data_IF_037428506757
#
_entry.id   IF_037428506757
#
_cell.length_a   1.000
_cell.length_b   1.000
_cell.length_c   1.000
_cell.angle_alpha   90.00
_cell.angle_beta   90.00
_cell.angle_gamma   90.00
#
_symmetry.space_group_name_H-M   'P 1'
#
loop_
_entity.id
_entity.type
_entity.pdbx_description
1 polymer ?
#
# COMPACT_ATOMS: atom_id res chain seq x y z
N UNK A 1 2.56 -6.72 13.91
CA UNK A 1 2.62 -5.95 12.83
C UNK A 1 4.02 -6.50 12.35
N UNK A 2 3.78 -6.55 11.03
CA UNK A 2 4.58 -7.69 10.34
C UNK A 2 4.80 -6.55 9.02
N UNK A 3 6.49 -6.44 8.62
CA UNK A 3 6.53 -6.06 7.11
C UNK A 3 6.66 -7.20 6.03
N UNK A 4 6.00 -7.14 5.18
CA UNK A 4 5.18 -7.71 4.45
C UNK A 4 5.59 -7.28 2.68
N UNK A 5 6.21 -6.27 2.74
CA UNK A 5 7.11 -6.07 1.76
C UNK A 5 7.66 -4.72 1.64
N UNK A 6 8.26 -4.65 0.79
CA UNK A 6 9.40 -3.57 0.30
C UNK A 6 9.51 -3.16 -0.92
N UNK A 7 8.98 -1.39 -1.14
CA UNK A 7 9.07 -0.95 -2.36
C UNK A 7 10.15 0.10 -2.33
N UNK A 8 10.78 0.41 -4.17
CA UNK A 8 11.83 1.59 -4.37
C UNK A 8 11.09 2.31 -4.96
N UNK A 9 11.51 4.14 -4.83
CA UNK A 9 10.73 4.78 -6.05
C UNK A 9 11.85 4.86 -6.95
N UNK A 10 11.32 4.44 -8.14
CA UNK A 10 11.63 4.78 -9.61
C UNK A 10 11.02 5.25 -10.77
N UNK A 11 11.44 6.44 -11.22
CA UNK A 11 10.48 7.06 -12.18
C UNK A 11 9.06 7.47 -11.63
N UNK A 12 9.38 7.92 -10.62
CA UNK A 12 7.82 8.69 -10.23
C UNK A 12 7.11 7.33 -9.65
N UNK A 13 7.30 5.63 -9.76
CA UNK A 13 6.46 5.47 -9.49
C UNK A 13 6.82 4.57 -7.93
N UNK A 14 6.53 3.45 -7.07
CA UNK A 14 6.58 2.65 -6.12
C UNK A 14 6.94 1.31 -6.86
N UNK A 15 8.13 0.43 -7.10
CA UNK A 15 8.03 -0.88 -7.06
C UNK A 15 8.57 -2.10 -5.91
N UNK A 16 7.78 -2.64 -5.88
CA UNK A 16 8.52 -3.65 -5.04
C UNK A 16 7.87 -5.44 -4.95
N UNK A 17 7.55 -6.15 -3.74
CA UNK A 17 6.64 -7.18 -3.69
C UNK A 17 6.51 -6.84 -2.20
N UNK A 18 5.42 -7.97 -2.30
CA UNK A 18 4.72 -8.49 -1.54
C UNK A 18 4.95 -9.63 -1.30
N UNK A 19 5.35 -10.50 -0.27
CA UNK A 19 5.31 -11.79 0.39
C UNK A 19 4.80 -12.41 1.89
N UNK A 20 4.00 -12.53 1.59
CA UNK A 20 3.26 -13.33 2.91
C UNK A 20 3.03 -15.30 3.03
N UNK A 21 2.52 -15.81 4.09
CA UNK A 21 2.57 -17.45 3.59
C UNK A 21 1.62 -17.89 2.15
N UNK A 22 0.44 -16.84 1.78
CA UNK A 22 -0.01 -17.38 0.55
C UNK A 22 -0.13 -16.22 0.08
N UNK A 23 0.51 -15.30 -0.58
CA UNK A 23 1.02 -14.06 -1.55
C UNK A 23 2.52 -13.97 -1.37
N UNK A 24 2.58 -13.78 -2.72
CA UNK A 24 4.18 -13.59 -3.32
C UNK A 24 3.79 -12.93 -4.69
N UNK A 25 3.68 -11.59 -4.73
CA UNK A 25 3.74 -10.56 -5.80
C UNK A 25 4.53 -9.40 -6.07
N UNK A 26 4.42 -9.09 -6.89
CA UNK A 26 4.93 -7.88 -7.69
C UNK A 26 4.28 -7.14 -7.20
N UNK A 27 4.33 -6.10 -7.09
CA UNK A 27 3.23 -4.45 -7.38
C UNK A 27 4.09 -3.34 -7.40
N UNK A 28 3.26 -2.71 -8.24
CA UNK A 28 3.53 -0.97 -8.42
C UNK A 28 2.80 -0.02 -8.37
N UNK A 29 3.03 0.62 -7.72
CA UNK A 29 2.46 1.95 -6.95
C UNK A 29 2.65 3.02 -8.06
N UNK A 30 1.49 3.37 -9.12
CA UNK A 30 1.38 4.58 -10.26
C UNK A 30 0.84 5.91 -9.11
N UNK A 31 1.42 7.08 -9.56
CA UNK A 31 0.66 8.04 -9.52
C UNK A 31 -0.99 8.08 -9.71
N UNK A 32 -1.75 8.24 -9.32
CA UNK A 32 -3.56 8.55 -9.47
C UNK A 32 -3.24 9.79 -10.52
N UNK A 33 -3.27 10.03 -11.59
CA UNK A 33 -3.53 11.34 -12.33
C UNK A 33 -5.41 12.07 -12.31
N UNK A 34 -6.04 11.00 -12.23
CA UNK A 34 -7.20 11.77 -11.78
C UNK A 34 -7.81 11.78 -10.36
N UNK A 35 -7.38 12.80 -9.43
CA UNK A 35 -7.73 13.28 -8.25
C UNK A 35 -8.93 14.15 -8.33
N UNK A 36 -9.59 14.08 -9.06
CA UNK A 36 -11.31 15.23 -9.05
C UNK A 36 -12.03 15.30 -7.94
N UNK A 37 -11.56 14.08 -7.54
CA UNK A 37 -12.65 13.53 -6.14
C UNK A 37 -11.50 13.56 -5.22
N UNK A 38 -12.13 14.35 -3.98
CA UNK A 38 -11.16 14.51 -2.53
C UNK A 38 -10.73 12.76 -2.35
N UNK A 39 -11.75 11.91 -2.52
CA UNK A 39 -11.77 10.56 -2.18
C UNK A 39 -10.88 9.34 -2.62
N UNK A 40 -10.30 9.98 -3.96
CA UNK A 40 -9.57 9.62 -4.99
C UNK A 40 -8.26 9.17 -4.25
N UNK A 41 -7.63 7.60 -4.64
CA UNK A 41 -6.02 7.20 -3.98
C UNK A 41 -5.52 7.87 -4.72
N UNK A 42 -4.36 8.55 -3.70
CA UNK A 42 -2.99 8.70 -4.34
C UNK A 42 -2.26 8.10 -5.25
N UNK A 43 -2.09 6.86 -4.81
CA UNK A 43 -1.65 6.01 -5.88
C UNK A 43 -2.73 4.84 -6.21
N UNK A 44 -2.58 4.05 -7.39
CA UNK A 44 -3.43 3.00 -7.81
C UNK A 44 -2.36 1.70 -8.18
N UNK A 45 -2.59 0.75 -7.23
CA UNK A 45 -1.37 -0.44 -7.43
C UNK A 45 -2.18 -1.28 -8.70
N UNK A 46 -0.45 -1.48 -9.19
CA UNK A 46 -0.98 -2.97 -10.04
C UNK A 46 -0.31 -4.05 -9.89
N UNK A 47 -0.45 -4.98 -9.96
CA UNK A 47 0.37 -6.35 -10.45
C UNK A 47 0.35 -6.73 -11.91
N UNK A 48 1.09 -6.06 -12.37
CA UNK A 48 1.00 -6.34 -14.09
C UNK A 48 0.41 -5.36 -14.79
N UNK A 49 -0.69 -5.78 -15.13
CA UNK A 49 -2.26 -5.17 -16.17
C UNK A 49 -2.96 -5.00 -15.03
N UNK A 50 -2.81 -6.03 -14.37
CA UNK A 50 -3.94 -5.92 -13.16
C UNK A 50 -4.07 -4.98 -12.06
N UNK A 51 -5.06 -4.18 -12.23
CA UNK A 51 -5.09 -3.19 -10.67
C UNK A 51 -5.74 -3.73 -9.48
N UNK A 52 -5.20 -3.82 -8.68
CA UNK A 52 -5.68 -4.45 -7.63
C UNK A 52 -5.76 -3.78 -6.60
N UNK A 53 -5.65 -2.70 -6.21
CA UNK A 53 -5.51 -1.24 -4.89
C UNK A 53 -5.61 -0.22 -5.27
N UNK A 54 -5.45 0.18 -3.86
CA UNK A 54 -4.89 1.75 -4.03
C UNK A 54 -4.08 2.23 -2.91
N UNK A 55 -3.91 3.44 -2.58
CA UNK A 55 -3.28 3.86 -1.48
C UNK A 55 -3.67 4.95 -1.16
N UNK A 56 -3.94 5.92 0.19
CA UNK A 56 -4.79 7.28 0.51
C UNK A 56 -3.38 7.23 1.06
N UNK A 57 -3.12 9.07 0.66
CA UNK A 57 -2.31 9.76 1.98
C UNK A 57 -2.62 10.03 2.86
N UNK A 58 -2.16 10.05 4.00
CA UNK A 58 -2.62 10.00 5.84
C UNK A 58 -1.14 10.59 6.61
N UNK A 59 -1.68 11.25 7.42
CA UNK A 59 -0.82 11.91 8.20
C UNK A 59 -1.14 11.33 9.89
N UNK A 60 0.10 10.84 10.31
CA UNK A 60 0.17 10.09 11.83
C UNK A 60 -0.34 11.36 12.65
N UNK A 61 -0.99 11.39 13.62
CA UNK A 61 -1.20 12.12 14.52
C UNK A 61 -0.25 12.16 15.69
N UNK A 62 0.44 11.48 15.78
CA UNK A 62 1.80 10.78 16.88
C UNK A 62 2.51 11.51 16.76
N UNK A 63 2.69 11.13 14.75
CA UNK A 63 4.66 11.46 14.71
C UNK A 63 4.29 12.91 13.87
N UNK A 64 3.20 13.49 13.10
CA UNK A 64 3.12 14.26 11.96
C UNK A 64 3.93 13.59 10.27
N UNK A 65 4.03 12.54 10.56
CA UNK A 65 5.11 11.74 8.99
C UNK A 65 3.13 11.43 8.87
N UNK A 66 3.73 11.42 7.38
CA UNK A 66 3.11 11.00 5.97
C UNK A 66 3.16 9.43 5.95
N UNK A 67 2.00 8.92 5.63
CA UNK A 67 2.12 7.25 4.96
C UNK A 67 0.49 6.96 4.41
N UNK A 68 0.69 6.21 3.71
CA UNK A 68 -0.22 5.69 2.73
C UNK A 68 -0.74 4.72 3.04
N UNK A 69 -2.22 4.58 3.71
CA UNK A 69 -3.43 3.55 3.79
C UNK A 69 -3.29 2.79 2.62
N UNK A 70 -3.15 1.59 2.50
CA UNK A 70 -3.66 0.48 1.01
C UNK A 70 -4.16 -0.22 1.76
N UNK A 71 -5.11 -0.59 0.50
CA UNK A 71 -6.02 -1.16 0.31
C UNK A 71 -5.92 -2.07 -0.95
N UNK A 72 -5.83 -3.53 -0.84
CA UNK A 72 -5.42 -4.25 -2.07
C UNK A 72 -7.24 -5.29 -2.18
N UNK A 73 -7.61 -5.25 -3.04
CA UNK A 73 -8.53 -6.49 -3.55
C UNK A 73 -8.47 -7.08 -4.91
N UNK A 74 -8.42 -8.33 -4.75
CA UNK A 74 -8.81 -9.28 -5.88
C UNK A 74 -9.29 -10.52 -5.58
N UNK A 75 -9.69 -10.86 -7.03
CA UNK A 75 -11.16 -11.84 -6.76
C UNK A 75 -10.16 -13.28 -6.20
N UNK A 76 -9.03 -13.27 -5.88
CA UNK A 76 -8.74 -14.15 -5.06
C UNK A 76 -8.64 -14.22 -3.49
N UNK A 77 -9.18 -12.99 -3.52
CA UNK A 77 -9.09 -12.69 -1.63
C UNK A 77 -10.48 -12.80 -1.16
N UNK A 78 -10.69 -13.29 0.03
CA UNK A 78 -11.64 -13.41 0.41
C UNK A 78 -12.40 -11.91 1.09
N UNK A 79 -11.71 -10.99 1.21
CA UNK A 79 -12.03 -10.02 1.93
C UNK A 79 -10.60 -8.84 1.59
N UNK A 80 -11.04 -7.85 1.34
CA UNK A 80 -10.08 -6.43 1.02
C UNK A 80 -8.92 -6.59 2.14
N UNK A 81 -7.81 -6.28 1.70
CA UNK A 81 -7.08 -6.42 2.31
C UNK A 81 -6.32 -5.56 2.69
N UNK A 82 -5.95 -4.77 3.73
CA UNK A 82 -5.17 -3.55 4.33
C UNK A 82 -3.99 -3.45 5.18
N UNK A 83 -2.90 -2.43 4.43
CA UNK A 83 -1.65 -2.16 5.22
C UNK A 83 -1.35 -0.76 5.61
N UNK A 84 -0.04 -0.60 5.52
CA UNK A 84 0.22 0.49 5.59
C UNK A 84 1.70 0.68 5.05
N UNK A 85 1.78 2.09 4.07
CA UNK A 85 2.79 2.15 3.11
C UNK A 85 3.85 3.00 4.36
N UNK A 86 5.13 2.89 4.51
CA UNK A 86 5.68 3.50 5.61
C UNK A 86 7.11 4.10 4.60
N UNK A 87 7.43 5.09 4.67
CA UNK A 87 8.87 5.45 4.34
C UNK A 87 9.98 5.14 5.65
N UNK A 88 11.00 4.01 4.75
CA UNK A 88 11.74 3.98 5.67
C UNK A 88 13.22 5.10 5.88
N UNK A 89 13.90 5.37 6.91
CA UNK A 89 15.03 5.84 6.73
C UNK A 89 16.13 5.52 6.42
N UNK A 90 16.64 4.41 5.95
CA UNK A 90 17.08 4.00 5.07
C UNK A 90 16.66 4.22 3.52
N UNK A 91 15.85 4.55 3.05
CA UNK A 91 15.17 5.21 1.76
C UNK A 91 14.43 3.70 1.54
N UNK A 92 13.46 4.19 0.29
CA UNK A 92 12.66 3.10 0.27
C UNK A 92 11.31 3.13 1.06
N UNK A 93 10.35 2.11 0.90
CA UNK A 93 9.50 1.87 1.20
C UNK A 93 8.67 0.83 2.04
N UNK A 94 8.34 0.67 3.26
CA UNK A 94 8.01 -0.77 3.87
C UNK A 94 6.41 -0.90 3.87
N UNK A 95 5.57 -2.10 3.86
CA UNK A 95 4.18 -1.67 3.34
C UNK A 95 3.87 -3.31 4.98
N UNK A 96 3.87 -2.57 6.01
CA UNK A 96 3.29 -2.78 7.13
C UNK A 96 1.74 -3.80 7.03
N UNK A 97 1.86 -4.85 7.99
CA UNK A 97 0.94 -5.04 8.17
C UNK A 97 0.44 -5.73 9.54
N UNK A 98 -0.70 -5.38 10.05
CA UNK A 98 -1.35 -5.67 11.71
C UNK A 98 -2.93 -6.28 11.56
N UNK A 99 -2.88 -7.43 12.37
CA UNK A 99 -4.09 -7.72 12.77
C UNK A 99 -5.24 -6.81 13.16
N UNK A 100 -5.88 -6.29 12.62
CA UNK A 100 -7.36 -5.09 13.47
C UNK A 100 -7.63 -5.68 14.48
N UNK A 101 -7.23 -4.93 15.43
CA UNK A 101 -7.71 -5.09 16.47
C UNK A 101 -9.67 -5.29 16.49
N UNK A 102 -9.76 -6.06 17.46
CA UNK A 102 -11.45 -6.35 17.47
C UNK A 102 -11.60 -5.23 19.02
N UNK A 103 -12.70 -4.22 19.26
CA UNK A 103 -13.13 -4.27 19.87
C UNK A 103 -14.86 -4.40 20.39
N UNK A 104 -14.59 -5.07 21.81
CA UNK A 104 -15.86 -5.71 22.17
C UNK A 104 -16.68 -4.63 23.26
#
# INVERSE_FOLDING_TARGET
MATIGTFTARDGKLIGKIQTLSINASLTFAPNQNQSNPDAPAYRVFSGRAEVGGAWEKTSENTGRTYYSVRLDDPTFAAPFFANLVAQDEGGFALIWSRPQRRD
#
